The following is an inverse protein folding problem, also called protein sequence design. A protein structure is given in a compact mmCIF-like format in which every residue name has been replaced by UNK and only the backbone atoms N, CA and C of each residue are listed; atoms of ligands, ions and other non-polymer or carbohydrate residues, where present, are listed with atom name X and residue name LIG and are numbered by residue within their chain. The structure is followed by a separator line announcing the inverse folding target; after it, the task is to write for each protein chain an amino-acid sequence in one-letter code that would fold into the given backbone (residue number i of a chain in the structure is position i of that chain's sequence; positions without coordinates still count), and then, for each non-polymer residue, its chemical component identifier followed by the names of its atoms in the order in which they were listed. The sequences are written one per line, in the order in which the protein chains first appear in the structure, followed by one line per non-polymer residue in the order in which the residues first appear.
data_IF_235874722029
#
_entry.id   IF_235874722029
#
_cell.length_a   1.000
_cell.length_b   1.000
_cell.length_c   1.000
_cell.angle_alpha   90.00
_cell.angle_beta   90.00
_cell.angle_gamma   90.00
#
_symmetry.space_group_name_H-M   'P 1'
#
loop_
_entity.id
_entity.type
_entity.pdbx_description
1 polymer ?
#
# COMPACT_ATOMS: atom_id res chain seq x y z
N UNK A 1 -0.35 -30.33 0.30
CA UNK A 1 -0.24 -30.94 -0.64
C UNK A 1 -0.73 -30.81 -2.01
N UNK A 2 -0.31 -30.71 -2.90
CA UNK A 2 -1.24 -30.54 -4.36
C UNK A 2 -0.39 -31.34 -5.38
N UNK A 3 -0.89 -32.43 -6.00
CA UNK A 3 0.17 -33.40 -6.98
C UNK A 3 0.34 -32.61 -8.60
N UNK A 4 1.65 -32.86 -8.59
CA UNK A 4 1.76 -32.41 -10.12
C UNK A 4 0.98 -32.64 -11.44
N UNK A 5 0.65 -31.91 -12.19
CA UNK A 5 -0.30 -31.93 -13.06
C UNK A 5 1.05 -30.94 -14.30
N UNK A 6 1.14 -31.84 -15.56
CA UNK A 6 1.62 -30.72 -16.87
C UNK A 6 0.61 -30.41 -17.29
N UNK A 7 1.27 -28.75 -17.31
CA UNK A 7 -0.36 -27.43 -17.66
C UNK A 7 0.18 -27.01 -18.58
N UNK A 8 1.26 -27.52 -19.30
CA UNK A 8 2.06 -26.53 -20.72
C UNK A 8 0.93 -26.21 -21.80
N UNK A 9 -0.04 -27.46 -21.76
CA UNK A 9 -0.76 -27.33 -23.24
C UNK A 9 -1.93 -26.59 -22.59
N UNK A 10 -2.25 -25.47 -21.59
CA UNK A 10 -3.12 -24.33 -21.36
C UNK A 10 -2.29 -23.47 -21.80
N UNK A 11 -3.16 -22.41 -21.98
CA UNK A 11 -3.17 -21.09 -22.45
C UNK A 11 -2.85 -19.90 -21.11
N UNK A 12 -2.22 -19.03 -20.92
CA UNK A 12 -2.06 -17.94 -19.61
C UNK A 12 -3.20 -16.71 -20.24
N UNK A 13 -4.36 -16.90 -19.30
CA UNK A 13 -5.26 -15.62 -19.69
C UNK A 13 -5.77 -14.97 -18.21
N UNK A 14 -5.65 -15.12 -16.95
CA UNK A 14 -5.88 -14.63 -15.82
C UNK A 14 -4.48 -14.88 -14.98
N UNK A 15 -3.63 -15.56 -15.28
CA UNK A 15 -2.09 -16.04 -14.24
C UNK A 15 -1.19 -15.18 -14.20
N UNK A 16 -0.90 -14.34 -12.90
CA UNK A 16 0.00 -13.79 -12.57
C UNK A 16 0.26 -13.86 -10.97
N UNK A 17 1.58 -13.82 -10.89
CA UNK A 17 2.61 -14.49 -9.49
C UNK A 17 1.57 -13.12 -8.26
N UNK A 18 1.28 -13.87 -7.49
CA UNK A 18 0.54 -13.22 -6.47
C UNK A 18 1.44 -12.92 -5.41
N UNK A 19 1.58 -11.41 -4.94
CA UNK A 19 2.43 -10.70 -3.58
C UNK A 19 1.81 -11.10 -2.60
N UNK A 20 2.76 -11.51 -2.12
CA UNK A 20 2.32 -12.87 -0.22
C UNK A 20 2.59 -12.04 0.26
N UNK A 21 1.79 -11.43 1.71
CA UNK A 21 1.71 -10.94 2.63
C UNK A 21 1.96 -11.89 3.59
N UNK A 22 2.14 -11.52 5.50
CA UNK A 22 2.22 -12.87 6.11
C UNK A 22 1.05 -13.64 6.40
N UNK A 23 -0.15 -13.21 6.25
CA UNK A 23 -1.36 -14.05 5.74
C UNK A 23 -1.27 -14.76 4.91
N UNK A 24 -0.56 -14.53 3.53
CA UNK A 24 -0.81 -14.71 2.42
C UNK A 24 0.00 -15.89 1.98
N UNK A 25 0.75 -16.23 2.95
CA UNK A 25 1.63 -17.35 3.28
C UNK A 25 0.82 -18.76 3.31
N UNK A 26 -0.33 -18.48 3.99
CA UNK A 26 -1.10 -19.30 4.10
C UNK A 26 -2.32 -20.14 3.03
N UNK A 27 -2.30 -19.33 1.96
CA UNK A 27 -2.71 -19.21 1.00
C UNK A 27 -3.25 -20.45 0.45
N UNK A 28 -2.08 -21.42 -0.02
CA UNK A 28 -1.46 -22.34 -0.83
C UNK A 28 -1.80 -22.09 -2.22
N UNK A 29 -1.57 -20.63 -2.80
CA UNK A 29 -1.61 -20.64 -4.15
C UNK A 29 -1.03 -19.19 -4.42
N UNK A 30 -0.12 -19.54 -5.43
CA UNK A 30 1.20 -18.64 -6.01
C UNK A 30 0.81 -17.40 -7.32
N UNK A 31 -0.29 -18.53 -7.80
CA UNK A 31 -1.13 -17.62 -9.11
C UNK A 31 -2.38 -17.06 -8.98
N UNK A 32 -2.81 -15.99 -9.32
CA UNK A 32 -3.86 -15.85 -9.65
C UNK A 32 -4.81 -16.83 -10.81
N UNK A 33 -5.99 -16.51 -10.67
CA UNK A 33 -6.76 -17.25 -11.67
C UNK A 33 -6.80 -18.64 -11.23
N UNK A 34 -6.88 -19.90 -12.61
CA UNK A 34 -7.11 -21.19 -12.52
C UNK A 34 -6.13 -21.80 -13.48
N UNK A 35 -5.33 -20.88 -14.74
CA UNK A 35 -4.78 -22.08 -15.59
C UNK A 35 -3.71 -22.28 -15.38
N UNK A 36 -2.70 -21.98 -13.82
CA UNK A 36 -1.81 -22.77 -13.16
C UNK A 36 -2.01 -22.62 -11.88
N UNK A 37 -2.29 -23.73 -11.20
CA UNK A 37 -1.99 -24.47 -10.15
C UNK A 37 -0.83 -24.94 -9.35
N UNK A 38 0.04 -24.62 -8.67
CA UNK A 38 1.24 -25.47 -8.41
C UNK A 38 0.73 -26.23 -7.89
N UNK A 39 2.43 -26.91 -7.88
CA UNK A 39 2.12 -28.47 -7.74
C UNK A 39 2.93 -28.19 -5.68
N UNK A 40 2.40 -28.12 -4.66
CA UNK A 40 2.89 -27.47 -3.69
C UNK A 40 2.96 -28.63 -2.45
N UNK A 41 4.14 -28.98 -2.31
CA UNK A 41 4.73 -29.72 -1.48
C UNK A 41 5.19 -29.22 -0.19
N UNK A 42 4.69 -28.40 0.56
CA UNK A 42 5.10 -27.41 1.49
C UNK A 42 4.41 -27.53 3.04
N UNK A 43 5.38 -26.64 4.06
CA UNK A 43 5.20 -26.39 5.42
C UNK A 43 4.74 -25.38 5.84
N UNK A 44 3.93 -24.40 5.74
CA UNK A 44 3.88 -23.13 5.90
C UNK A 44 3.69 -22.73 7.75
N UNK A 45 5.07 -22.42 8.38
CA UNK A 45 5.11 -21.60 9.85
C UNK A 45 4.70 -20.47 9.94
N UNK A 46 4.23 -19.73 10.97
CA UNK A 46 3.93 -18.82 11.11
C UNK A 46 3.66 -18.86 12.84
N UNK A 47 3.64 -17.59 13.34
CA UNK A 47 3.64 -17.03 14.73
C UNK A 47 3.17 -15.36 14.76
N UNK A 48 2.30 -15.30 15.81
CA UNK A 48 1.49 -13.70 16.17
C UNK A 48 1.73 -13.98 16.99
N UNK A 49 1.81 -12.79 17.81
CA UNK A 49 2.21 -12.01 19.49
C UNK A 49 1.30 -11.08 19.22
N UNK A 50 0.30 -10.64 20.13
CA UNK A 50 -0.73 -9.51 20.17
C UNK A 50 -0.27 -8.88 21.82
N UNK A 51 -0.94 -7.72 21.89
CA UNK A 51 -0.51 -6.96 23.32
C UNK A 51 -1.87 -6.05 23.55
N UNK A 52 -2.55 -6.36 24.05
CA UNK A 52 -3.86 -5.73 24.70
C UNK A 52 -3.86 -5.21 26.00
N UNK A 53 -4.55 -4.02 25.50
CA UNK A 53 -4.90 -3.26 27.08
C UNK A 53 -6.04 -3.31 27.93
N UNK A 54 -6.10 -2.76 29.21
CA UNK A 54 -7.11 -3.21 30.08
C UNK A 54 -8.65 -2.60 29.56
N UNK A 55 -9.09 -2.03 28.25
CA UNK A 55 -10.28 -1.87 28.00
C UNK A 55 -10.16 -2.97 26.46
N UNK A 56 -9.31 -4.01 26.97
CA UNK A 56 -9.92 -5.28 25.73
C UNK A 56 -9.04 -4.47 24.19
N UNK A 57 -8.46 -2.91 23.95
CA UNK A 57 -8.12 -2.85 22.59
C UNK A 57 -6.53 -3.49 22.49
N UNK A 58 -6.62 -3.82 21.00
CA UNK A 58 -5.49 -4.36 20.87
C UNK A 58 -4.06 -2.91 20.34
N UNK A 59 -3.36 -3.09 21.11
CA UNK A 59 -2.24 -1.78 20.72
C UNK A 59 -1.25 -2.35 20.05
N UNK A 60 -0.54 -3.48 20.21
CA UNK A 60 0.84 -4.19 19.33
C UNK A 60 0.46 -5.46 18.84
N UNK A 61 0.49 -5.61 17.82
CA UNK A 61 0.50 -6.87 16.95
C UNK A 61 1.54 -7.07 16.32
N UNK A 62 2.63 -8.39 16.12
CA UNK A 62 3.55 -8.69 15.68
C UNK A 62 3.50 -10.03 15.01
N UNK A 63 3.39 -10.54 13.38
CA UNK A 63 3.27 -12.01 12.95
C UNK A 63 4.86 -11.93 12.20
N UNK A 64 5.39 -12.94 12.20
CA UNK A 64 6.07 -13.60 11.85
C UNK A 64 5.73 -14.75 10.71
N UNK A 65 6.10 -15.25 9.44
CA UNK A 65 5.78 -16.14 8.50
C UNK A 65 6.53 -16.80 7.98
N UNK A 66 6.96 -18.08 7.29
CA UNK A 66 7.79 -18.61 6.25
C UNK A 66 7.71 -19.82 5.52
N UNK A 67 7.38 -19.96 4.41
CA UNK A 67 7.31 -21.61 4.28
C UNK A 67 8.47 -22.02 3.94
N UNK A 68 8.14 -23.28 4.09
CA UNK A 68 9.43 -24.48 3.89
C UNK A 68 8.63 -25.68 2.80
N UNK A 69 9.76 -25.48 1.09
CA UNK A 69 9.15 -26.58 0.71
C UNK A 69 9.92 -27.83 1.19
N UNK A 70 8.91 -28.90 0.54
CA UNK A 70 9.49 -30.10 0.71
C UNK A 70 9.59 -30.75 -1.00
N UNK A 71 9.73 -30.41 -1.78
CA UNK A 71 9.82 -30.64 -3.27
C UNK A 71 10.06 -29.44 -3.90
N UNK A 72 10.31 -29.47 -4.68
CA UNK A 72 10.84 -28.36 -6.04
C UNK A 72 9.25 -28.09 -6.69
N UNK A 73 8.44 -26.72 -6.87
CA UNK A 73 7.95 -26.80 -7.73
C UNK A 73 8.10 -26.82 -9.10
N UNK A 74 7.02 -27.86 -10.08
CA UNK A 74 7.21 -27.60 -11.30
C UNK A 74 6.51 -26.83 -12.40
N UNK A 75 5.33 -26.45 -11.79
CA UNK A 75 4.38 -25.52 -12.63
C UNK A 75 4.83 -24.39 -13.72
N UNK A 76 6.09 -23.78 -12.65
CA UNK A 76 7.01 -22.89 -13.13
C UNK A 76 7.98 -22.64 -14.31
N UNK A 77 8.06 -21.76 -15.11
CA UNK A 77 8.73 -21.94 -16.64
C UNK A 77 9.98 -21.93 -16.26
N UNK A 78 10.90 -21.61 -14.76
CA UNK A 78 11.81 -21.79 -14.32
C UNK A 78 12.06 -22.80 -13.10
N UNK A 79 12.72 -23.92 -13.11
CA UNK A 79 12.36 -24.94 -11.76
C UNK A 79 13.06 -23.93 -10.63
N UNK A 80 12.02 -23.70 -9.65
CA UNK A 80 12.35 -22.96 -8.33
C UNK A 80 12.86 -23.84 -7.16
N UNK A 81 14.27 -24.38 -7.04
CA UNK A 81 15.27 -24.98 -6.24
C UNK A 81 15.22 -24.45 -5.12
N UNK A 82 14.40 -23.19 -4.47
CA UNK A 82 14.39 -22.78 -3.28
C UNK A 82 13.70 -23.92 -2.09
N UNK A 83 14.36 -23.59 -1.19
CA UNK A 83 14.10 -24.89 0.30
C UNK A 83 13.18 -24.09 0.88
N UNK A 84 13.16 -22.58 0.73
CA UNK A 84 12.46 -21.80 1.73
C UNK A 84 11.36 -20.50 1.00
N UNK A 85 10.56 -20.31 1.36
CA UNK A 85 10.02 -18.83 0.73
C UNK A 85 10.98 -17.80 1.26
N UNK A 86 10.63 -16.68 0.80
CA UNK A 86 11.02 -15.26 1.52
C UNK A 86 10.49 -15.36 2.84
N UNK A 87 11.51 -14.60 4.39
CA UNK A 87 11.07 -14.32 5.72
C UNK A 87 9.90 -13.26 5.20
N UNK A 88 8.73 -13.54 5.74
CA UNK A 88 7.58 -12.55 5.83
C UNK A 88 7.17 -11.83 7.82
N UNK A 89 7.58 -10.63 7.21
CA UNK A 89 7.09 -10.09 8.46
C UNK A 89 6.36 -9.23 8.82
N UNK A 90 5.35 -8.71 10.06
CA UNK A 90 4.48 -7.75 9.92
C UNK A 90 4.56 -6.94 11.07
N UNK A 91 4.05 -6.06 11.03
CA UNK A 91 4.50 -5.25 12.41
C UNK A 91 2.93 -4.10 12.46
N UNK A 92 2.10 -4.12 13.65
CA UNK A 92 0.97 -2.66 13.98
C UNK A 92 1.20 -2.30 15.55
N UNK A 93 1.65 -1.06 15.35
CA UNK A 93 1.75 -0.63 16.87
C UNK A 93 1.10 0.28 17.07
N UNK A 94 0.20 0.50 17.84
CA UNK A 94 -0.19 2.02 18.60
C UNK A 94 0.13 1.76 19.81
N UNK A 95 1.34 3.05 20.01
CA UNK A 95 2.02 3.43 21.22
C UNK A 95 1.29 4.28 21.93
N UNK A 96 0.18 5.37 21.38
CA UNK A 96 -0.85 5.64 22.85
C UNK A 96 -2.02 6.04 21.73
N UNK A 97 -3.16 6.78 22.30
CA UNK A 97 -3.91 6.92 21.49
C UNK A 97 -3.55 8.43 20.50
N UNK A 98 -2.87 8.36 20.20
CA UNK A 98 -2.33 9.28 18.57
C UNK A 98 -1.51 8.64 17.84
N UNK A 99 -0.41 8.28 17.92
CA UNK A 99 0.33 7.64 17.28
C UNK A 99 -0.13 5.87 16.61
N UNK A 100 0.16 5.83 15.42
CA UNK A 100 0.21 4.32 14.95
C UNK A 100 1.41 4.00 13.88
N UNK A 101 1.97 2.69 13.87
CA UNK A 101 2.93 2.80 13.44
C UNK A 101 2.30 1.00 12.67
N UNK A 102 2.83 0.77 11.37
CA UNK A 102 2.32 -0.05 10.55
C UNK A 102 4.05 -0.13 9.74
N UNK A 103 4.76 -1.56 10.03
CA UNK A 103 5.23 -2.13 9.21
C UNK A 103 5.60 -2.76 8.85
N UNK A 104 5.64 -3.60 7.22
CA UNK A 104 5.85 -5.05 6.63
C UNK A 104 6.99 -5.29 5.91
N UNK A 105 7.75 -6.63 5.98
CA UNK A 105 8.93 -6.71 5.28
C UNK A 105 8.70 -8.00 4.97
N UNK A 106 9.11 -8.46 3.38
CA UNK A 106 9.70 -9.48 3.43
C UNK A 106 11.68 -9.47 2.66
N UNK A 107 12.23 -10.86 3.25
CA UNK A 107 13.62 -10.79 3.15
C UNK A 107 13.68 -12.11 2.12
N UNK A 108 14.45 -11.93 1.02
CA UNK A 108 14.59 -13.40 0.35
C UNK A 108 15.96 -14.21 1.35
N UNK A 109 15.47 -15.11 1.48
CA UNK A 109 16.38 -16.32 1.90
C UNK A 109 17.49 -17.11 1.65
N UNK A 110 17.76 -16.54 -0.07
CA UNK A 110 18.61 -16.91 -1.06
C UNK A 110 19.83 -16.26 -1.19
N UNK A 111 19.56 -14.66 -0.95
CA UNK A 111 20.88 -13.71 -1.09
C UNK A 111 20.65 -12.84 -0.06
N UNK A 112 19.75 -12.57 1.33
CA UNK A 112 19.51 -11.82 2.33
C UNK A 112 18.70 -10.08 1.76
N UNK A 113 18.56 -10.01 0.49
CA UNK A 113 18.10 -8.92 0.51
C UNK A 113 16.87 -8.73 0.69
N UNK A 114 16.07 -7.77 1.26
CA UNK A 114 14.57 -7.10 0.68
C UNK A 114 14.02 -6.99 0.09
N UNK A 115 12.97 -8.31 -1.02
CA UNK A 115 12.03 -7.76 -1.75
C UNK A 115 11.29 -6.98 -1.33
N UNK A 116 10.59 -6.49 -0.84
CA UNK A 116 9.64 -5.70 0.19
C UNK A 116 9.77 -5.18 1.21
N UNK A 117 9.14 -4.28 1.11
CA UNK A 117 9.21 -3.22 2.51
C UNK A 117 8.19 -2.24 2.29
N UNK A 118 7.48 -1.82 3.21
CA UNK A 118 6.03 -0.73 3.74
C UNK A 118 6.33 -0.37 5.22
N UNK A 119 6.20 0.74 5.09
CA UNK A 119 6.50 1.56 6.57
C UNK A 119 5.58 2.84 6.60
N UNK A 120 4.52 2.82 7.68
CA UNK A 120 3.31 3.93 7.60
C UNK A 120 3.98 4.15 8.98
N UNK A 121 3.75 5.47 9.33
CA UNK A 121 3.94 6.64 10.72
C UNK A 121 2.74 7.51 10.59
N UNK A 122 1.68 7.16 11.62
CA UNK A 122 0.43 8.16 11.65
C UNK A 122 0.65 9.10 13.28
N UNK A 123 0.52 9.77 12.75
CA UNK A 123 0.23 10.94 14.09
C UNK A 123 -1.43 11.36 14.00
N UNK A 124 -2.09 10.82 14.56
CA UNK A 124 -3.78 11.16 14.75
C UNK A 124 -4.43 11.25 15.77
N UNK A 125 -5.08 12.90 16.16
CA UNK A 125 -5.95 13.49 16.89
C UNK A 125 -7.23 12.82 16.41
N UNK A 126 -7.82 13.38 15.67
CA UNK A 126 -8.86 13.18 15.39
C UNK A 126 -9.16 12.65 13.85
N UNK A 127 -10.51 12.75 13.12
CA UNK A 127 -10.51 12.86 11.51
C UNK A 127 -9.89 14.06 10.88
N UNK A 128 -9.75 15.39 11.60
CA UNK A 128 -9.28 16.49 11.14
C UNK A 128 -8.03 16.92 11.11
N UNK A 129 -7.26 16.35 12.03
CA UNK A 129 -6.00 16.60 12.62
C UNK A 129 -5.00 15.60 12.32
N UNK A 130 -4.15 15.25 11.31
CA UNK A 130 -3.62 14.13 11.37
C UNK A 130 -2.34 14.14 10.35
N UNK A 131 -0.97 13.77 10.61
CA UNK A 131 0.41 13.46 9.30
C UNK A 131 0.78 12.32 9.34
N UNK A 132 1.11 11.62 8.09
CA UNK A 132 0.98 10.43 7.79
C UNK A 132 2.35 10.79 7.04
N UNK A 133 3.33 9.89 7.50
CA UNK A 133 4.52 9.37 6.61
C UNK A 133 5.00 8.29 6.02
N UNK A 134 5.51 7.84 5.19
CA UNK A 134 4.69 6.93 4.47
C UNK A 134 6.00 6.12 3.70
N UNK A 135 6.69 5.07 3.65
CA UNK A 135 7.63 4.45 2.38
C UNK A 135 7.32 3.14 2.58
N UNK A 136 7.59 2.82 1.14
CA UNK A 136 7.36 1.96 0.15
C UNK A 136 8.16 1.28 -0.58
N UNK A 137 9.06 0.13 -0.67
CA UNK A 137 10.18 -0.26 -1.44
C UNK A 137 9.22 -1.63 -1.86
N UNK A 138 9.58 -1.84 -3.07
CA UNK A 138 9.35 -3.05 -4.24
C UNK A 138 10.57 -3.20 -4.73
N UNK A 139 11.35 -3.91 -4.78
CA UNK A 139 12.68 -4.33 -5.84
C UNK A 139 12.72 -4.45 -7.09
N UNK A 140 11.59 -5.64 -7.42
CA UNK A 140 10.85 -5.69 -8.95
C UNK A 140 9.68 -6.21 -8.98
N UNK A 141 9.16 -5.41 -9.68
CA UNK A 141 7.97 -5.00 -10.23
C UNK A 141 7.52 -5.23 -11.41
N UNK A 142 7.79 -6.52 -12.40
CA UNK A 142 7.39 -6.39 -13.69
C UNK A 142 8.51 -5.79 -14.41
N UNK A 143 9.84 -5.58 -13.96
CA UNK A 143 11.12 -4.93 -14.60
C UNK A 143 11.68 -3.65 -13.73
N UNK A 144 11.06 -3.30 -12.77
CA UNK A 144 10.85 -1.85 -12.41
C UNK A 144 11.36 -2.16 -11.18
N UNK A 145 12.22 -1.21 -10.49
CA UNK A 145 12.01 -1.06 -8.58
C UNK A 145 10.74 0.05 -8.47
N UNK A 146 10.28 -0.26 -7.43
CA UNK A 146 9.44 0.91 -6.61
C UNK A 146 10.70 2.00 -5.30
N UNK A 147 10.98 2.87 -5.35
CA UNK A 147 11.37 3.34 -4.40
C UNK A 147 10.42 4.43 -3.62
N UNK A 148 9.56 4.74 -2.97
CA UNK A 148 8.72 5.73 -2.78
C UNK A 148 8.59 6.25 -1.24
N UNK A 149 8.68 7.83 -0.86
CA UNK A 149 8.43 8.68 -0.01
C UNK A 149 7.45 9.19 -0.01
N UNK A 150 6.38 9.32 1.49
CA UNK A 150 5.30 9.91 0.98
C UNK A 150 5.02 10.50 2.81
N UNK A 151 4.56 11.58 2.27
CA UNK A 151 3.83 12.61 3.05
C UNK A 151 2.48 13.03 3.31
N UNK A 152 1.66 12.94 3.91
CA UNK A 152 0.16 13.42 3.87
C UNK A 152 0.02 14.14 4.91
N UNK A 153 -1.09 14.98 5.07
CA UNK A 153 -1.06 15.70 6.32
C UNK A 153 -2.84 16.56 5.90
N UNK A 154 -3.29 17.02 7.25
CA UNK A 154 -5.06 17.54 7.08
C UNK A 154 -4.77 18.33 8.47
N UNK A 155 -5.18 19.37 8.34
CA UNK A 155 -4.89 19.89 9.86
C UNK A 155 -5.43 21.57 9.78
N UNK A 156 -6.35 21.68 10.83
CA UNK A 156 -7.22 23.23 11.08
C UNK A 156 -6.17 24.02 11.37
N UNK A 157 -6.12 25.25 10.53
CA UNK A 157 -5.20 26.27 10.78
C UNK A 157 -6.61 27.52 11.30
N UNK A 158 -7.62 27.36 11.38
CA UNK A 158 -8.74 28.14 12.41
C UNK A 158 -9.67 27.35 12.45
N UNK A 159 -10.83 28.24 12.74
CA UNK A 159 -12.06 28.08 13.41
C UNK A 159 -12.72 27.18 12.08
N UNK A 160 -12.57 27.94 10.98
CA UNK A 160 -13.24 27.68 9.62
C UNK A 160 -12.40 27.08 8.74
N UNK A 161 -11.04 26.87 8.79
CA UNK A 161 -9.94 26.76 7.71
C UNK A 161 -9.48 25.28 8.02
N UNK A 162 -9.80 24.66 7.38
CA UNK A 162 -8.82 23.10 6.59
C UNK A 162 -7.63 23.74 5.65
N UNK A 163 -6.25 23.09 5.84
CA UNK A 163 -5.28 22.44 5.05
C UNK A 163 -4.79 20.56 5.28
N UNK A 164 -4.83 20.23 3.69
CA UNK A 164 -4.82 19.31 3.35
C UNK A 164 -3.47 19.57 2.29
N UNK A 165 -2.23 18.92 2.75
CA UNK A 165 -0.51 18.84 2.23
C UNK A 165 -0.51 17.43 1.71
N UNK A 166 -0.07 17.06 0.58
CA UNK A 166 0.33 15.42 -0.12
C UNK A 166 1.40 15.47 -0.63
N UNK A 167 2.56 14.99 -0.73
CA UNK A 167 4.08 14.82 -1.26
C UNK A 167 4.30 13.24 -1.51
N UNK A 168 4.51 12.63 -2.74
CA UNK A 168 5.15 11.64 -2.95
C UNK A 168 6.02 11.86 -3.90
N UNK A 169 7.12 11.13 -3.36
CA UNK A 169 8.19 11.16 -4.54
C UNK A 169 9.09 9.51 -4.68
N UNK A 170 9.35 9.57 -5.87
CA UNK A 170 10.58 8.45 -6.63
C UNK A 170 11.58 8.62 -6.13
N UNK A 171 12.14 7.67 -4.71
CA UNK A 171 14.07 8.05 -4.80
C UNK A 171 14.33 7.28 -5.95
N UNK A 172 14.22 6.51 -6.21
CA UNK A 172 14.80 5.56 -7.33
C UNK A 172 14.81 6.25 -8.35
N UNK A 173 14.32 6.89 -9.17
CA UNK A 173 14.20 8.11 -10.18
C UNK A 173 14.56 9.46 -9.76
N UNK A 174 14.66 10.16 -8.86
CA UNK A 174 14.90 11.21 -8.34
C UNK A 174 13.49 11.97 -8.93
N UNK A 175 12.19 11.63 -9.18
CA UNK A 175 11.30 12.63 -9.51
C UNK A 175 10.04 12.75 -8.36
N UNK A 176 9.31 13.83 -8.46
CA UNK A 176 7.77 13.45 -7.71
C UNK A 176 7.13 12.63 -8.38
N UNK A 177 5.80 12.06 -7.73
CA UNK A 177 4.86 11.15 -7.96
C UNK A 177 3.53 12.05 -8.12
N UNK A 178 3.34 12.81 -6.97
CA UNK A 178 2.57 13.56 -6.77
C UNK A 178 2.19 14.36 -5.97
N UNK A 179 2.12 15.88 -6.26
CA UNK A 179 2.49 17.22 -5.13
C UNK A 179 0.78 17.33 -4.74
N UNK A 180 -0.42 17.85 -3.82
CA UNK A 180 -1.60 18.09 -3.70
C UNK A 180 -1.35 19.01 -2.26
N UNK A 181 -2.21 20.21 -2.89
CA UNK A 181 -2.37 21.52 -1.50
C UNK A 181 -3.77 22.01 -1.59
N UNK A 182 -4.80 21.34 -0.73
CA UNK A 182 -5.75 22.15 -0.62
C UNK A 182 -5.96 22.97 0.34
N UNK A 183 -6.60 24.10 0.27
CA UNK A 183 -7.35 24.77 1.36
C UNK A 183 -9.05 24.90 1.23
N UNK A 184 -9.67 24.68 2.48
CA UNK A 184 -10.94 24.73 2.28
C UNK A 184 -11.33 25.15 3.27
N UNK A 185 -12.67 26.83 3.37
CA UNK A 185 -12.69 27.33 4.40
C UNK A 185 -14.37 26.64 4.32
N UNK A 186 -15.15 26.82 5.58
CA UNK A 186 -15.84 25.89 6.07
C UNK A 186 -17.00 27.06 6.79
N UNK A 187 -18.15 27.26 5.90
CA UNK A 187 -19.58 28.02 6.74
C UNK A 187 -20.23 26.97 7.36
N UNK A 188 -21.36 27.23 7.68
CA UNK A 188 -22.50 26.36 8.53
C UNK A 188 -23.34 25.49 7.28
N UNK A 189 -23.68 26.63 6.29
CA UNK A 189 -24.17 26.20 5.25
C UNK A 189 -23.40 26.01 3.60
N UNK A 190 -22.37 26.63 3.85
CA UNK A 190 -21.39 26.70 2.28
C UNK A 190 -19.88 26.23 2.45
N UNK A 191 -19.37 25.97 1.71
CA UNK A 191 -17.50 26.02 1.72
C UNK A 191 -17.43 25.90 0.72
N UNK A 192 -16.42 26.45 0.72
CA UNK A 192 -14.96 27.17 -0.51
C UNK A 192 -13.70 26.09 -0.46
N UNK A 193 -13.51 25.55 -1.58
CA UNK A 193 -12.27 24.89 -1.72
C UNK A 193 -11.49 25.22 -3.05
N UNK A 194 -10.28 25.39 -2.67
CA UNK A 194 -9.24 25.83 -3.70
C UNK A 194 -8.26 24.73 -3.78
N UNK A 195 -7.40 23.63 -4.88
CA UNK A 195 -7.12 22.41 -4.78
C UNK A 195 -5.59 22.91 -6.22
N UNK A 196 -4.84 22.91 -5.28
CA UNK A 196 -3.62 22.45 -6.20
C UNK A 196 -3.33 21.42 -6.59
N UNK A 197 -2.38 20.89 -7.56
CA UNK A 197 -2.25 19.22 -7.80
C UNK A 197 -1.54 19.50 -9.20
N UNK A 198 -0.16 18.74 -8.62
CA UNK A 198 0.39 17.90 -9.94
C UNK A 198 1.22 16.68 -9.49
N UNK A 199 0.53 16.01 -10.68
CA UNK A 199 0.44 14.09 -10.72
C UNK A 199 1.64 13.52 -12.17
N UNK A 200 2.01 12.60 -12.08
CA UNK A 200 2.40 12.11 -13.00
C UNK A 200 1.90 12.23 -13.97
N UNK A 201 1.75 12.55 -15.16
CA UNK A 201 1.30 11.87 -16.19
C UNK A 201 1.60 10.68 -17.17
N UNK A 202 0.94 9.45 -17.24
CA UNK A 202 1.08 8.53 -17.89
C UNK A 202 0.40 8.30 -19.21
N UNK A 203 0.66 8.83 -19.96
CA UNK A 203 0.50 9.15 -21.70
C UNK A 203 1.43 8.55 -22.28
N UNK A 204 1.50 7.49 -23.41
CA UNK A 204 1.74 7.34 -24.45
C UNK A 204 1.52 8.33 -25.68
N UNK A 205 2.95 8.43 -26.39
CA UNK A 205 3.07 8.94 -27.82
C UNK A 205 2.46 8.11 -28.93
N UNK A 206 2.45 9.28 -29.92
CA UNK A 206 1.58 8.39 -30.93
C UNK A 206 2.58 6.96 -31.87
N UNK A 207 3.78 7.12 -31.54
CA UNK A 207 4.85 5.94 -31.58
C UNK A 207 4.84 4.53 -30.87
N UNK A 208 3.48 5.13 -29.30
CA UNK A 208 3.88 3.93 -27.99
C UNK A 208 4.85 4.25 -27.82
N UNK A 209 5.58 5.18 -27.27
CA UNK A 209 6.47 5.18 -26.15
C UNK A 209 6.54 6.07 -24.91
N UNK A 210 6.43 5.74 -24.09
CA UNK A 210 5.73 6.57 -22.40
C UNK A 210 7.03 7.44 -22.06
N UNK A 211 6.62 8.42 -22.17
CA UNK A 211 7.15 9.32 -21.14
C UNK A 211 7.46 9.39 -20.11
N UNK A 212 8.31 8.58 -19.37
CA UNK A 212 8.09 8.56 -17.64
C UNK A 212 8.72 9.84 -16.92
N UNK A 213 8.10 11.26 -17.59
CA UNK A 213 8.76 12.41 -16.61
C UNK A 213 7.55 13.81 -17.30
N UNK A 214 6.48 12.97 -18.02
CA UNK A 214 5.05 14.00 -18.15
C UNK A 214 4.75 14.40 -16.70
N UNK A 215 4.12 15.30 -16.75
CA UNK A 215 3.57 16.12 -15.39
C UNK A 215 2.23 16.45 -15.76
N UNK A 216 0.83 16.40 -15.63
CA UNK A 216 -0.44 17.05 -15.10
C UNK A 216 -0.55 18.13 -14.10
N UNK A 217 -0.96 19.23 -14.45
CA UNK A 217 -0.71 20.06 -13.42
C UNK A 217 -2.39 21.08 -13.66
N UNK A 218 -2.96 20.88 -12.07
CA UNK A 218 -4.36 21.28 -12.04
C UNK A 218 -4.63 22.50 -11.16
N UNK A 219 -5.35 23.25 -11.32
CA UNK A 219 -6.13 24.33 -9.71
C UNK A 219 -7.68 24.80 -10.23
N UNK A 220 -8.13 23.72 -9.03
CA UNK A 220 -9.79 23.73 -9.10
C UNK A 220 -10.37 24.42 -7.60
N UNK A 221 -11.45 25.58 -8.02
CA UNK A 221 -12.32 26.07 -7.02
C UNK A 221 -13.50 25.55 -6.66
N UNK A 222 -13.99 24.70 -6.39
CA UNK A 222 -15.29 24.21 -5.49
C UNK A 222 -16.03 24.89 -4.84
N UNK A 223 -16.84 25.04 -5.12
CA UNK A 223 -18.14 25.88 -4.33
C UNK A 223 -19.14 24.56 -3.66
N UNK A 224 -18.77 24.66 -2.28
CA UNK A 224 -20.29 23.01 -1.71
C UNK A 224 -21.51 23.49 -1.10
N UNK A 225 -23.15 23.37 -1.38
CA UNK A 225 -23.71 23.76 -0.40
C UNK A 225 -23.77 22.58 0.65
N UNK A 226 -23.47 23.03 1.81
CA UNK A 226 -24.25 22.40 3.05
C UNK A 226 -25.75 22.36 3.95
N UNK A 227 -26.27 21.18 3.92
CA UNK A 227 -27.48 21.14 4.47
C UNK A 227 -28.60 20.26 3.37
N UNK A 228 -27.96 20.07 2.31
CA UNK A 228 -28.83 18.76 1.08
C UNK A 228 -28.47 17.50 1.27
N UNK A 229 -27.81 17.49 1.88
CA UNK A 229 -27.34 15.72 2.12
C UNK A 229 -26.00 15.34 3.14
N UNK A 230 -26.07 14.44 3.52
CA UNK A 230 -25.27 13.48 5.13
C UNK A 230 -23.51 14.02 4.58
N UNK A 231 -23.21 14.72 5.51
CA UNK A 231 -21.90 15.69 5.97
C UNK A 231 -20.74 14.27 5.83
N UNK A 232 -20.11 14.18 5.04
CA UNK A 232 -18.25 14.15 4.78
C UNK A 232 -17.46 14.66 4.15
N UNK A 233 -17.32 16.44 4.20
CA UNK A 233 -16.53 16.80 3.34
C UNK A 233 -15.61 16.89 3.26
N UNK A 234 -14.80 16.74 4.90
CA UNK A 234 -13.37 16.84 4.77
C UNK A 234 -12.98 15.88 4.46
N UNK A 235 -12.80 14.38 4.80
CA UNK A 235 -12.37 13.08 4.44
C UNK A 235 -11.89 13.23 2.98
N UNK A 236 -13.26 13.58 2.02
CA UNK A 236 -12.87 13.65 0.79
C UNK A 236 -11.69 14.67 -0.01
N UNK A 237 -11.14 15.71 0.79
CA UNK A 237 -9.73 16.12 0.23
C UNK A 237 -8.67 14.80 0.23
N UNK A 238 -8.77 14.58 1.90
CA UNK A 238 -7.69 13.52 2.06
C UNK A 238 -7.49 12.33 0.80
N UNK A 239 -8.62 11.65 0.44
CA UNK A 239 -9.16 10.86 -0.32
C UNK A 239 -9.12 10.74 -1.86
N UNK A 240 -8.63 11.86 -1.89
CA UNK A 240 -8.96 12.45 -3.43
C UNK A 240 -7.84 12.66 -3.99
N UNK A 241 -7.50 12.35 -4.96
CA UNK A 241 -6.02 12.39 -6.16
C UNK A 241 -5.29 10.49 -6.12
N UNK A 242 -4.76 10.81 -6.74
CA UNK A 242 -3.81 9.42 -7.10
C UNK A 242 -3.28 8.56 -5.91
N UNK A 243 -3.15 9.12 -4.83
CA UNK A 243 -2.79 7.96 -3.99
C UNK A 243 -3.52 8.59 -2.98
N UNK A 244 -4.46 8.70 -3.24
CA UNK A 244 -5.75 9.21 -1.60
C UNK A 244 -5.49 8.33 -0.67
N UNK A 245 -5.45 9.30 0.60
CA UNK A 245 -5.35 8.10 1.73
C UNK A 245 -5.91 7.03 2.56
N UNK A 246 -5.15 6.46 2.89
CA UNK A 246 -5.54 4.88 3.61
C UNK A 246 -5.10 5.01 4.89
N UNK A 247 -6.14 4.31 5.64
CA UNK A 247 -5.66 3.91 6.85
C UNK A 247 -4.75 2.92 6.73
N UNK A 248 -3.01 3.08 7.73
CA UNK A 248 -2.27 1.43 6.81
C UNK A 248 -2.10 0.54 7.82
N UNK A 249 -3.17 0.68 8.90
CA UNK A 249 -3.66 -0.23 10.03
C UNK A 249 -4.78 -1.04 10.36
N UNK A 250 -5.13 -2.19 10.52
CA UNK A 250 -5.79 -2.85 10.62
C UNK A 250 -5.89 -3.32 12.48
N UNK A 251 -5.77 -2.67 13.22
CA UNK A 251 -5.79 -2.73 14.65
C UNK A 251 -7.57 -2.89 15.19
N UNK A 252 -8.34 -3.83 15.48
CA UNK A 252 -9.79 -3.76 15.95
C UNK A 252 -9.57 -3.31 17.74
#
# INVERSE_FOLDING_TARGET
YTSYEDQSHIGLYDTTALLTDVNGLFRGQEFTGLDRISDNDQITVGATSRIIDDNNREQFVISLGQIFYLSDSQVTTAVDDRNRSALAGELDWRFDDSWFVHSAVQIATDNDKVERSSMALEYRLDATRLVQLSHRFVRDLSGETIDQFGVSASWPIGENWQVVGRSYRDLERDRSIENYFGLQYESCCWAVRIVAQRSLSNRYDVTGQQNTNEFDSSIALQFIFKGIGSSRSNRAMLEDGMFGYRQPYVLN
#
